data_IF_188673797919
#
_entry.id   IF_188673797919
#
_cell.length_a   1.000
_cell.length_b   1.000
_cell.length_c   1.000
_cell.angle_alpha   90.00
_cell.angle_beta   90.00
_cell.angle_gamma   90.00
#
_symmetry.space_group_name_H-M   'P 1'
#
loop_
_entity.id
_entity.type
_entity.pdbx_description
1 polymer ?
#
# COMPACT_ATOMS: atom_id res chain seq x y z
N UNK A 1 -27.01 20.15 31.23
CA UNK A 1 -26.86 19.98 29.71
C UNK A 1 -25.64 20.28 29.64
N UNK A 2 -24.62 19.11 29.39
CA UNK A 2 -23.15 19.58 28.77
C UNK A 2 -23.60 19.70 27.69
N UNK A 3 -22.50 20.50 26.82
CA UNK A 3 -22.03 20.98 25.40
C UNK A 3 -21.30 19.44 24.73
N UNK A 4 -21.90 19.31 23.50
CA UNK A 4 -21.68 19.76 21.95
C UNK A 4 -20.11 18.66 21.68
N UNK A 5 -20.20 17.72 21.46
CA UNK A 5 -18.77 17.76 21.49
C UNK A 5 -18.86 17.15 20.25
N UNK A 6 -19.23 17.90 19.11
CA UNK A 6 -19.29 17.05 17.12
C UNK A 6 -17.81 16.59 17.39
N UNK A 7 -18.08 15.19 17.86
CA UNK A 7 -17.01 14.41 16.79
C UNK A 7 -17.10 14.39 15.84
N UNK A 8 -16.45 15.64 14.57
CA UNK A 8 -16.61 15.58 13.16
C UNK A 8 -15.38 14.72 12.95
N UNK A 9 -15.95 13.08 13.05
CA UNK A 9 -15.45 12.29 12.52
C UNK A 9 -15.32 11.96 11.31
N UNK A 10 -14.47 12.39 10.55
CA UNK A 10 -14.10 12.03 9.52
C UNK A 10 -15.00 10.66 8.76
N UNK A 11 -15.97 10.30 8.40
CA UNK A 11 -16.50 9.45 7.51
C UNK A 11 -15.27 8.68 6.80
N UNK A 12 -14.49 7.99 7.83
CA UNK A 12 -13.23 7.41 7.24
C UNK A 12 -14.14 5.67 6.53
N UNK A 13 -14.40 5.67 5.96
CA UNK A 13 -14.95 4.92 4.53
C UNK A 13 -14.80 3.24 5.10
N UNK A 14 -15.61 2.52 4.85
CA UNK A 14 -15.80 1.60 5.64
C UNK A 14 -14.61 0.04 4.76
N UNK A 15 -13.29 0.58 5.28
CA UNK A 15 -12.25 0.21 4.57
C UNK A 15 -11.84 -1.37 5.52
N UNK A 16 -12.10 -2.72 5.02
CA UNK A 16 -12.57 -3.92 5.73
C UNK A 16 -11.04 -4.38 6.34
N UNK A 17 -9.97 -3.86 5.44
CA UNK A 17 -8.63 -3.89 5.68
C UNK A 17 -7.77 -2.45 5.60
N UNK A 18 -6.81 -2.23 6.17
CA UNK A 18 -6.05 -0.54 6.02
C UNK A 18 -5.25 -0.47 5.19
N UNK A 19 -4.85 -2.14 4.32
CA UNK A 19 -4.33 -1.66 2.54
C UNK A 19 -5.00 -3.16 2.26
N UNK A 20 -4.86 -3.40 1.05
CA UNK A 20 -5.63 -4.26 0.02
C UNK A 20 -4.36 -6.06 0.52
N UNK A 21 -5.13 -6.81 1.24
CA UNK A 21 -5.03 -8.30 1.84
C UNK A 21 -4.10 -8.85 0.51
N UNK A 22 -4.56 -8.55 -0.65
CA UNK A 22 -4.56 -9.07 -1.85
C UNK A 22 -4.41 -8.28 -3.26
N UNK A 23 -3.17 -8.92 -4.09
CA UNK A 23 -2.86 -7.96 -5.15
C UNK A 23 -2.69 -8.81 -6.54
N UNK A 24 -3.65 -8.75 -7.28
CA UNK A 24 -3.71 -9.59 -8.82
C UNK A 24 -3.59 -10.84 -7.99
N UNK A 25 -4.49 -11.25 -7.08
CA UNK A 25 -5.09 -12.79 -6.41
C UNK A 25 -4.10 -12.88 -5.58
N UNK A 26 -2.44 -12.48 -5.77
CA UNK A 26 -1.95 -12.94 -4.58
C UNK A 26 -1.92 -12.24 -3.53
N UNK A 27 -1.66 -13.43 -2.41
CA UNK A 27 -1.89 -12.67 -0.84
C UNK A 27 -0.14 -11.88 -0.42
N UNK A 28 -0.86 -10.10 -0.19
CA UNK A 28 0.17 -9.33 0.25
C UNK A 28 0.39 -9.47 1.94
N UNK A 29 1.73 -9.48 2.25
CA UNK A 29 1.90 -8.95 3.73
C UNK A 29 2.29 -7.59 3.58
N UNK A 30 1.72 -6.92 4.26
CA UNK A 30 1.73 -5.63 4.99
C UNK A 30 2.57 -5.27 6.04
N UNK A 31 3.66 -4.78 6.36
CA UNK A 31 4.76 -4.33 7.85
C UNK A 31 3.65 -2.67 7.85
N UNK A 32 4.44 -2.20 9.26
CA UNK A 32 4.01 -0.95 9.69
C UNK A 32 4.57 0.05 8.76
N UNK A 33 3.30 0.92 9.04
CA UNK A 33 3.46 2.10 8.52
C UNK A 33 4.74 2.68 8.81
N UNK A 34 5.65 3.80 8.49
CA UNK A 34 6.24 4.17 8.86
C UNK A 34 7.28 5.87 8.32
N UNK A 35 7.64 6.88 9.05
CA UNK A 35 7.44 8.17 8.30
C UNK A 35 8.94 8.66 7.82
N UNK A 36 10.04 7.38 7.72
CA UNK A 36 10.65 7.02 6.46
C UNK A 36 10.42 7.82 5.11
N UNK A 37 9.74 8.82 4.79
CA UNK A 37 9.42 9.47 3.93
C UNK A 37 10.01 10.74 4.18
N UNK A 38 10.90 10.76 5.37
CA UNK A 38 12.22 11.52 5.79
C UNK A 38 13.38 11.37 5.41
N UNK A 39 13.56 10.26 4.54
CA UNK A 39 14.77 9.79 4.66
C UNK A 39 14.95 10.33 2.73
N UNK A 40 15.56 11.42 2.55
CA UNK A 40 16.19 12.00 1.54
C UNK A 40 17.22 10.73 1.27
N UNK A 41 17.15 9.69 0.29
CA UNK A 41 18.86 9.73 -0.66
C UNK A 41 18.88 10.62 -1.74
N UNK A 42 19.88 11.25 -1.49
CA UNK A 42 20.24 12.31 -2.07
C UNK A 42 20.67 12.35 -4.00
N UNK A 43 20.14 13.75 -4.46
CA UNK A 43 19.90 14.69 -3.82
C UNK A 43 18.02 14.68 -3.62
N UNK A 44 17.75 15.68 -2.87
CA UNK A 44 16.37 15.92 -2.05
C UNK A 44 15.78 16.24 -3.84
N UNK A 45 14.59 16.41 -4.07
CA UNK A 45 13.46 16.22 -4.51
C UNK A 45 13.70 17.90 -4.63
N UNK A 46 13.62 18.57 -6.07
CA UNK A 46 12.99 20.01 -6.65
C UNK A 46 12.14 20.41 -5.36
N UNK A 47 10.82 19.30 -6.02
CA UNK A 47 9.65 20.25 -4.99
C UNK A 47 9.12 18.78 -3.86
N UNK A 48 8.58 18.95 -2.94
CA UNK A 48 7.97 17.77 -2.07
C UNK A 48 7.03 17.77 -2.91
N UNK A 49 6.82 16.33 -3.09
CA UNK A 49 5.66 15.51 -3.64
C UNK A 49 4.25 16.00 -3.21
N UNK A 50 3.05 16.29 -3.76
CA UNK A 50 2.45 16.52 -3.39
C UNK A 50 0.85 16.04 -3.52
N UNK A 51 0.39 15.29 -2.56
CA UNK A 51 -1.15 14.55 -2.72
C UNK A 51 -1.90 14.95 -3.92
N UNK A 52 -2.14 14.07 -4.76
CA UNK A 52 -3.03 14.39 -6.15
C UNK A 52 -4.25 14.57 -5.38
N UNK A 53 -4.89 14.12 -3.84
CA UNK A 53 -5.90 14.25 -3.88
C UNK A 53 -6.49 15.28 -2.81
N UNK A 54 -5.82 15.94 -1.83
CA UNK A 54 -6.33 17.29 -1.27
C UNK A 54 -5.11 18.12 -1.13
N UNK A 55 -3.52 17.76 -2.17
CA UNK A 55 -2.76 18.89 -2.33
C UNK A 55 -1.77 19.31 -1.32
N UNK A 56 -1.81 18.31 -0.24
CA UNK A 56 -0.55 18.29 1.31
C UNK A 56 0.75 18.46 0.44
N UNK A 57 1.45 18.77 1.22
CA UNK A 57 3.12 18.61 1.39
C UNK A 57 3.76 18.12 2.32
N UNK A 58 3.04 17.76 2.93
CA UNK A 58 3.44 16.91 4.05
C UNK A 58 4.35 15.53 3.60
N UNK A 59 5.41 14.92 4.45
CA UNK A 59 6.14 13.40 3.99
C UNK A 59 4.62 12.63 4.05
N UNK A 60 4.22 11.95 3.48
CA UNK A 60 4.44 10.59 3.05
C UNK A 60 4.65 9.64 3.84
N UNK A 61 3.59 8.95 4.74
CA UNK A 61 3.86 7.31 5.48
C UNK A 61 4.03 6.61 4.41
N UNK A 62 5.28 5.48 4.64
CA UNK A 62 5.90 4.66 3.47
C UNK A 62 5.38 3.00 4.38
N UNK A 63 4.93 2.39 3.87
CA UNK A 63 4.45 0.61 4.58
C UNK A 63 4.72 -0.25 3.42
N UNK A 64 5.88 -1.06 3.74
CA UNK A 64 6.14 -2.29 2.80
C UNK A 64 5.26 -3.02 2.90
N UNK A 65 5.13 -3.92 1.44
CA UNK A 65 4.32 -5.10 1.07
C UNK A 65 4.86 -6.28 1.03
N UNK A 66 5.11 -7.42 1.17
CA UNK A 66 5.54 -8.40 0.60
C UNK A 66 4.34 -9.34 -0.30
N UNK A 67 4.72 -9.51 -1.12
CA UNK A 67 3.62 -10.74 -2.45
C UNK A 67 4.50 -11.74 -2.41
N UNK A 68 3.50 -12.65 -1.74
CA UNK A 68 3.65 -14.53 -1.54
C UNK A 68 2.92 -15.12 -2.42
N UNK A 69 3.71 -16.35 -2.82
CA UNK A 69 3.06 -17.07 -4.08
C UNK A 69 3.18 -18.20 -3.68
N UNK A 70 2.33 -19.51 -3.84
CA UNK A 70 2.51 -20.99 -3.32
C UNK A 70 3.49 -21.46 -4.24
N UNK A 71 3.79 -22.54 -3.90
CA UNK A 71 4.63 -23.42 -4.22
C UNK A 71 4.63 -24.24 -5.27
N UNK A 72 3.33 -24.27 -5.28
CA UNK A 72 2.41 -25.09 -6.80
C UNK A 72 2.44 -24.08 -8.07
N UNK A 73 2.56 -22.93 -7.45
CA UNK A 73 1.78 -21.74 -8.79
C UNK A 73 3.07 -20.89 -9.10
N UNK A 74 4.37 -21.04 -8.70
CA UNK A 74 5.61 -20.35 -8.87
C UNK A 74 5.81 -20.80 -10.13
N UNK A 75 6.35 -19.67 -10.78
CA UNK A 75 7.66 -19.93 -12.00
C UNK A 75 8.44 -20.90 -12.00
N UNK A 76 9.18 -21.57 -12.67
CA UNK A 76 10.39 -22.72 -12.35
C UNK A 76 11.73 -21.63 -12.61
N UNK A 77 11.49 -21.10 -12.82
CA UNK A 77 12.79 -20.18 -12.69
C UNK A 77 12.98 -19.21 -11.25
N UNK A 78 12.31 -19.95 -10.60
CA UNK A 78 12.63 -18.56 -8.85
C UNK A 78 12.50 -20.11 -8.30
N UNK A 79 12.97 -21.40 -8.78
CA UNK A 79 13.26 -22.45 -8.30
C UNK A 79 14.74 -22.57 -7.47
N UNK A 80 15.51 -21.37 -6.97
CA UNK A 80 16.34 -21.61 -5.72
C UNK A 80 16.74 -20.51 -5.10
N UNK A 81 15.51 -19.63 -5.45
CA UNK A 81 15.52 -18.25 -3.94
C UNK A 81 14.89 -19.09 -2.95
N UNK A 82 15.28 -19.15 -1.67
CA UNK A 82 14.91 -19.72 -0.63
C UNK A 82 13.19 -19.29 -0.22
N UNK A 83 12.73 -20.73 -0.39
CA UNK A 83 11.03 -21.36 0.86
C UNK A 83 11.18 -21.08 1.96
N UNK A 84 10.26 -19.96 2.32
CA UNK A 84 10.02 -19.54 3.79
C UNK A 84 8.75 -20.25 3.98
N UNK A 85 8.89 -21.51 4.85
CA UNK A 85 7.25 -22.13 5.45
C UNK A 85 6.72 -22.48 4.50
N UNK A 86 7.20 -22.68 2.80
CA UNK A 86 5.86 -23.81 1.98
C UNK A 86 5.39 -22.24 0.64
N UNK A 87 6.29 -20.64 1.15
CA UNK A 87 5.83 -19.73 -0.01
C UNK A 87 6.88 -19.45 -0.77
N UNK A 88 6.52 -18.25 -1.26
CA UNK A 88 7.72 -18.04 -2.31
C UNK A 88 7.40 -16.17 -2.51
N UNK A 89 8.65 -15.69 -2.03
CA UNK A 89 8.59 -14.00 -2.21
C UNK A 89 8.62 -14.04 -3.97
N UNK A 90 7.45 -13.34 -4.22
CA UNK A 90 7.03 -12.79 -5.53
C UNK A 90 8.05 -11.49 -5.75
N UNK A 91 7.89 -10.26 -4.81
CA UNK A 91 8.64 -9.07 -5.09
C UNK A 91 8.32 -8.77 -3.86
N UNK A 92 8.39 -7.21 -3.73
CA UNK A 92 8.02 -6.29 -2.44
C UNK A 92 7.59 -4.72 -3.39
N UNK A 93 6.50 -4.28 -2.72
CA UNK A 93 5.61 -3.62 -3.07
C UNK A 93 5.63 -2.27 -1.92
N UNK A 94 5.37 -0.93 -2.39
CA UNK A 94 5.86 0.06 -1.44
C UNK A 94 4.18 1.00 -1.17
N UNK A 95 3.24 1.10 0.15
CA UNK A 95 1.99 1.57 0.21
C UNK A 95 2.76 3.07 0.26
N UNK A 96 2.20 4.25 0.18
CA UNK A 96 2.31 5.51 0.02
C UNK A 96 0.76 5.91 0.96
N UNK A 97 0.58 6.47 2.33
CA UNK A 97 -0.48 7.22 2.63
C UNK A 97 -0.40 8.78 2.81
N UNK A 98 -1.16 9.34 2.59
CA UNK A 98 -1.10 10.62 2.57
C UNK A 98 -1.67 10.86 4.29
N UNK A 99 -0.89 12.07 5.08
CA UNK A 99 -1.22 11.96 6.26
C UNK A 99 -2.53 12.64 6.88
N UNK A 100 -3.07 13.51 5.98
CA UNK A 100 -4.01 14.86 6.15
C UNK A 100 -5.36 14.18 5.46
N UNK A 101 -5.25 13.14 4.23
CA UNK A 101 -6.53 12.78 3.92
C UNK A 101 -6.12 11.33 3.75
N UNK A 102 -5.24 10.58 4.09
CA UNK A 102 -5.72 8.69 4.25
C UNK A 102 -5.93 8.49 2.82
N UNK A 103 -5.18 9.02 1.90
CA UNK A 103 -5.22 8.57 0.35
C UNK A 103 -3.96 7.66 0.43
N UNK A 104 -4.16 6.60 -0.21
CA UNK A 104 -3.04 5.36 -0.34
C UNK A 104 -2.27 5.32 -2.01
N UNK A 105 -1.59 5.40 -1.86
CA UNK A 105 -1.05 5.47 -3.77
C UNK A 105 0.27 3.84 -3.30
N UNK A 106 -0.01 2.60 -3.92
CA UNK A 106 0.82 1.97 -3.77
C UNK A 106 1.64 1.86 -5.42
N UNK A 107 3.25 1.65 -5.16
CA UNK A 107 3.88 1.09 -5.97
C UNK A 107 4.20 -0.34 -6.20
N UNK A 108 3.97 -0.97 -7.10
CA UNK A 108 3.87 -2.64 -6.92
C UNK A 108 5.27 -3.16 -7.40
N UNK A 109 4.92 -4.35 -7.49
CA UNK A 109 6.50 -5.03 -8.10
C UNK A 109 7.06 -4.88 -9.27
N UNK A 110 6.22 -4.80 -9.97
CA UNK A 110 6.45 -3.81 -11.84
C UNK A 110 7.10 -2.45 -12.16
N UNK A 111 6.78 -2.04 -10.68
CA UNK A 111 7.11 0.01 -10.46
C UNK A 111 6.20 0.46 -11.12
N UNK A 112 4.56 0.15 -11.37
CA UNK A 112 3.88 0.88 -11.58
C UNK A 112 3.48 1.22 -10.09
N UNK A 113 2.59 2.49 -10.38
CA UNK A 113 2.08 3.60 -9.21
C UNK A 113 0.43 3.01 -9.65
N UNK A 114 -0.14 2.97 -8.53
CA UNK A 114 -1.53 2.39 -8.52
C UNK A 114 -2.34 3.31 -7.36
N UNK A 115 -3.48 4.01 -8.00
CA UNK A 115 -4.26 4.80 -7.02
C UNK A 115 -5.38 4.06 -6.40
N UNK A 116 -5.13 4.11 -5.26
CA UNK A 116 -6.21 2.67 -4.32
C UNK A 116 -7.45 3.63 -4.21
N UNK A 117 -9.12 3.05 -5.05
CA UNK A 117 -9.72 3.37 -4.56
C UNK A 117 -10.72 2.18 -3.13
N UNK A 118 -12.27 2.60 -3.05
CA UNK A 118 -13.12 1.92 -2.24
C UNK A 118 -12.78 0.21 -2.40
N UNK A 119 -12.77 0.17 -3.24
CA UNK A 119 -12.83 -1.24 -3.80
C UNK A 119 -11.54 -2.33 -3.18
N UNK A 120 -10.64 -1.95 -3.73
CA UNK A 120 -9.36 -2.08 -3.26
C UNK A 120 -9.02 -2.68 -1.91
N UNK A 121 -9.61 -2.55 -0.62
CA UNK A 121 -9.71 -2.53 0.38
C UNK A 121 -10.60 -3.91 1.34
N UNK A 122 -11.07 -4.38 -0.17
CA UNK A 122 -12.21 -6.16 0.72
C UNK A 122 -11.18 -7.09 0.50
N UNK A 123 -11.92 -7.92 0.93
CA UNK A 123 -10.76 -9.15 0.72
C UNK A 123 -10.60 -9.81 -0.67
N UNK A 124 -11.24 -9.28 -1.71
CA UNK A 124 -10.67 -9.36 -2.88
C UNK A 124 -9.47 -8.78 -3.15
N UNK A 125 -9.37 -7.78 -2.57
CA UNK A 125 -8.07 -6.65 -2.88
C UNK A 125 -7.84 -6.04 -4.05
N UNK A 126 -6.28 -5.27 -4.46
CA UNK A 126 -6.85 -4.72 -5.47
C UNK A 126 -6.18 -5.76 -6.51
N UNK A 127 -6.52 -5.68 -7.76
CA UNK A 127 -6.71 -5.78 -9.40
C UNK A 127 -6.72 -5.22 -10.38
N UNK A 128 -6.03 -5.72 -11.38
CA UNK A 128 -6.14 -4.33 -12.61
C UNK A 128 -7.58 -5.17 -12.94
N UNK A 129 -8.01 -4.06 -13.44
CA UNK A 129 -9.20 -4.05 -14.52
C UNK A 129 -8.88 -4.52 -15.29
N UNK A 130 -8.41 -5.40 -16.34
CA UNK A 130 -8.61 -5.76 -17.60
C UNK A 130 -9.88 -5.14 -18.61
N UNK A 131 -9.77 -3.94 -19.02
CA UNK A 131 -10.83 -3.47 -20.28
C UNK A 131 -10.54 -3.83 -21.19
#
# INVERSE_FOLDING_TARGET
MPAGGDQLGFELWPREHDLPPRWDGLVVEWGDWDDTGRMFICPPPKKPARCGTCGSTRPRLICTGRVWTDASTAPRAIGRARLQGGRHLVGMMSAFRCPDCEHDVVLDCGGQEWDLDETDYTDEGSFEVSG
#
